data_IF_059674904598
#
_entry.id   IF_059674904598
#
_cell.length_a   1.000
_cell.length_b   1.000
_cell.length_c   1.000
_cell.angle_alpha   90.00
_cell.angle_beta   90.00
_cell.angle_gamma   90.00
#
_symmetry.space_group_name_H-M   'P 1'
#
loop_
_entity.id
_entity.type
_entity.pdbx_description
1 polymer ?
#
# COMPACT_ATOMS: atom_id res chain seq x y z
N UNK A 1 -18.49 -16.70 8.93
CA UNK A 1 -18.85 -16.08 9.89
C UNK A 1 -18.71 -14.64 9.69
N UNK A 2 -19.82 -13.99 10.61
CA UNK A 2 -19.01 -12.69 10.77
C UNK A 2 -19.12 -12.41 12.69
N UNK A 3 -17.60 -11.66 12.65
CA UNK A 3 -17.94 -11.51 14.13
C UNK A 3 -17.23 -9.62 14.20
N UNK A 4 -17.91 -9.52 15.22
CA UNK A 4 -17.98 -7.48 15.56
C UNK A 4 -16.88 -7.15 16.75
N UNK A 5 -16.32 -6.71 16.91
CA UNK A 5 -15.20 -6.47 17.86
C UNK A 5 -15.60 -5.51 18.10
N UNK A 6 -17.02 -4.70 17.93
CA UNK A 6 -17.15 -3.61 18.74
C UNK A 6 -18.53 -4.01 19.17
N UNK A 7 -18.68 -3.55 20.33
CA UNK A 7 -20.35 -3.13 20.66
C UNK A 7 -21.52 -3.24 19.84
N UNK A 8 -22.63 -3.25 19.48
CA UNK A 8 -23.72 -3.08 19.05
C UNK A 8 -24.11 -1.54 18.80
N UNK A 9 -24.02 -0.94 20.01
CA UNK A 9 -24.71 0.45 20.33
C UNK A 9 -23.93 1.29 19.87
N UNK A 10 -22.55 0.96 19.77
CA UNK A 10 -21.82 1.62 19.17
C UNK A 10 -21.50 1.38 17.78
N UNK A 11 -22.43 1.11 16.76
CA UNK A 11 -22.14 1.23 15.44
C UNK A 11 -23.78 2.13 15.13
N UNK A 12 -23.18 3.07 14.28
CA UNK A 12 -23.89 4.02 13.89
C UNK A 12 -24.30 4.10 12.45
N UNK A 13 -24.85 5.10 11.81
CA UNK A 13 -24.74 5.86 10.80
C UNK A 13 -25.06 4.65 9.43
N UNK A 14 -24.25 4.67 8.71
CA UNK A 14 -25.06 4.02 7.59
C UNK A 14 -24.00 2.58 7.88
N UNK A 15 -22.87 2.07 8.60
CA UNK A 15 -23.18 1.00 9.69
C UNK A 15 -23.77 0.13 10.30
N UNK A 16 -24.45 1.04 11.06
CA UNK A 16 -25.47 0.32 11.27
C UNK A 16 -27.05 -0.18 10.36
N UNK A 17 -27.10 0.75 9.62
CA UNK A 17 -28.07 0.24 8.30
C UNK A 17 -27.50 -1.08 7.66
N UNK A 18 -26.18 -1.18 7.34
CA UNK A 18 -25.68 -2.23 7.03
C UNK A 18 -26.26 -3.19 8.01
N UNK A 19 -25.45 -2.94 9.19
CA UNK A 19 -25.53 -4.10 10.16
C UNK A 19 -27.05 -5.00 10.29
N UNK A 20 -28.01 -3.93 10.10
CA UNK A 20 -29.31 -4.36 10.42
C UNK A 20 -29.69 -5.43 9.29
N UNK A 21 -29.42 -4.76 8.29
CA UNK A 21 -29.48 -5.63 6.76
C UNK A 21 -29.05 -6.95 6.90
N UNK A 22 -27.73 -7.14 7.17
CA UNK A 22 -26.95 -8.28 7.52
C UNK A 22 -27.03 -8.96 8.54
N UNK A 23 -27.66 -8.68 9.86
CA UNK A 23 -28.52 -9.46 10.33
C UNK A 23 -30.14 -9.65 9.71
N UNK A 24 -30.63 -9.72 8.69
CA UNK A 24 -31.56 -10.34 8.21
C UNK A 24 -31.26 -11.21 7.16
N UNK A 25 -30.02 -11.30 7.05
CA UNK A 25 -29.52 -12.72 5.94
C UNK A 25 -28.49 -13.62 6.92
N UNK A 26 -27.72 -12.89 7.39
CA UNK A 26 -26.25 -14.18 8.55
C UNK A 26 -26.74 -13.32 10.08
N UNK A 27 -26.43 -14.39 10.77
CA UNK A 27 -25.90 -14.15 12.14
C UNK A 27 -24.66 -13.54 12.45
N UNK A 28 -24.68 -12.48 12.88
CA UNK A 28 -23.17 -11.79 13.67
C UNK A 28 -22.96 -11.99 14.80
N UNK A 29 -22.45 -11.80 15.12
CA UNK A 29 -21.45 -12.41 16.66
C UNK A 29 -20.52 -11.21 16.79
N UNK A 30 -21.32 -10.27 17.86
CA UNK A 30 -20.36 -9.73 18.55
C UNK A 30 -19.89 -10.33 20.03
N UNK A 31 -18.58 -10.08 19.78
CA UNK A 31 -17.26 -10.59 20.38
C UNK A 31 -16.35 -9.54 21.36
N UNK A 32 -16.28 -10.16 22.89
CA UNK A 32 -15.21 -9.65 23.80
C UNK A 32 -14.29 -9.83 23.84
N UNK A 33 -13.62 -11.18 22.92
CA UNK A 33 -12.24 -11.70 22.58
C UNK A 33 -12.35 -12.46 21.14
N UNK A 34 -11.29 -12.34 20.70
CA UNK A 34 -11.65 -13.43 19.05
C UNK A 34 -11.96 -14.73 19.43
N UNK A 35 -12.31 -15.55 18.25
CA UNK A 35 -12.13 -17.00 18.60
C UNK A 35 -10.95 -17.60 18.90
N UNK A 36 -10.97 -18.58 19.45
CA UNK A 36 -9.67 -19.31 19.44
C UNK A 36 -9.33 -20.84 19.39
N UNK A 37 -9.35 -21.62 18.37
CA UNK A 37 -9.40 -21.46 17.01
C UNK A 37 -10.04 -20.21 16.53
N UNK A 38 -9.43 -19.94 15.07
CA UNK A 38 -10.81 -19.53 14.62
C UNK A 38 -11.20 -20.47 13.46
N UNK A 39 -12.55 -20.42 13.41
CA UNK A 39 -13.43 -21.43 12.86
C UNK A 39 -13.15 -22.00 11.33
N UNK A 40 -12.49 -23.08 10.85
CA UNK A 40 -12.70 -23.37 9.61
C UNK A 40 -12.72 -22.15 8.76
N UNK A 41 -11.83 -21.67 7.69
CA UNK A 41 -12.42 -20.52 6.64
C UNK A 41 -11.55 -21.11 5.13
N UNK A 42 -11.93 -20.60 4.06
CA UNK A 42 -10.82 -20.53 3.15
C UNK A 42 -10.61 -19.29 3.33
N UNK A 43 -10.83 -17.86 3.67
CA UNK A 43 -10.45 -16.57 3.73
C UNK A 43 -10.84 -16.07 4.56
N UNK A 44 -9.86 -15.14 5.63
CA UNK A 44 -10.66 -14.33 6.48
C UNK A 44 -10.04 -12.80 5.95
N UNK A 45 -11.20 -12.10 6.07
CA UNK A 45 -11.16 -10.54 5.80
C UNK A 45 -11.32 -9.82 7.30
N UNK A 46 -10.58 -9.26 6.94
CA UNK A 46 -9.61 -7.67 7.96
C UNK A 46 -11.09 -6.75 7.73
N UNK A 47 -11.67 -6.19 8.82
CA UNK A 47 -11.99 -5.35 8.21
C UNK A 47 -12.38 -4.57 9.30
N UNK A 48 -11.57 -4.76 10.38
CA UNK A 48 -11.49 -4.13 11.76
C UNK A 48 -11.65 -2.42 11.82
N UNK A 49 -10.36 -2.18 11.20
CA UNK A 49 -10.04 -0.56 11.24
C UNK A 49 -9.82 -0.35 9.65
N UNK A 50 -9.86 0.74 8.95
CA UNK A 50 -9.81 1.88 7.67
C UNK A 50 -8.65 2.88 7.81
N UNK A 51 -8.66 3.71 7.25
CA UNK A 51 -8.34 4.86 7.32
C UNK A 51 -7.79 5.56 8.51
N UNK A 52 -8.48 5.91 10.07
CA UNK A 52 -8.52 6.44 11.04
C UNK A 52 -7.19 6.16 11.46
N UNK A 53 -6.27 4.93 11.73
CA UNK A 53 -5.88 4.15 12.75
C UNK A 53 -4.42 5.40 12.92
N UNK A 54 -4.03 5.16 13.95
CA UNK A 54 -2.99 6.14 14.62
C UNK A 54 -2.24 5.38 15.55
N UNK A 55 -1.30 5.51 16.07
CA UNK A 55 -0.86 4.55 16.90
C UNK A 55 -0.88 3.17 16.62
N UNK A 56 -0.54 3.07 18.28
CA UNK A 56 -0.09 0.85 18.56
C UNK A 56 -2.01 0.57 18.51
N UNK A 57 -2.22 -0.56 17.54
CA UNK A 57 -3.83 -0.80 18.38
C UNK A 57 -3.67 -1.61 19.56
N UNK A 58 -4.49 -1.61 20.19
CA UNK A 58 -4.81 -1.78 21.84
C UNK A 58 -6.34 -2.81 21.78
N UNK A 59 -5.98 -3.24 22.55
CA UNK A 59 -7.41 -4.26 23.33
C UNK A 59 -8.02 -5.39 22.69
N UNK A 60 -9.25 -5.24 22.14
CA UNK A 60 -9.79 -6.27 21.22
C UNK A 60 -9.18 -6.09 19.91
N UNK A 61 -8.95 -5.34 19.37
CA UNK A 61 -8.96 -5.22 18.17
C UNK A 61 -7.02 -5.45 18.00
N UNK A 62 -6.40 -5.55 18.75
CA UNK A 62 -4.56 -6.09 18.67
C UNK A 62 -5.35 -7.29 18.72
N UNK A 63 -5.73 -8.27 19.87
CA UNK A 63 -6.02 -9.20 19.79
C UNK A 63 -6.75 -9.90 18.76
N UNK A 64 -7.65 -9.13 18.18
CA UNK A 64 -8.15 -9.95 16.50
C UNK A 64 -7.21 -9.92 15.56
N UNK A 65 -5.89 -8.87 15.34
CA UNK A 65 -5.29 -8.95 14.37
C UNK A 65 -4.13 -9.63 14.78
N UNK A 66 -3.85 -10.38 15.86
CA UNK A 66 -2.97 -11.37 16.71
C UNK A 66 -3.20 -12.77 16.27
N UNK A 67 -4.89 -12.98 16.36
CA UNK A 67 -5.69 -14.16 16.11
C UNK A 67 -5.68 -14.15 14.42
N UNK A 68 -5.64 -12.93 13.68
CA UNK A 68 -6.20 -13.54 11.75
C UNK A 68 -4.74 -13.74 11.60
N UNK A 69 -3.39 -12.84 11.86
CA UNK A 69 -2.16 -13.17 11.21
C UNK A 69 -1.81 -14.50 12.00
N UNK A 70 -2.12 -15.05 13.02
CA UNK A 70 -1.98 -16.86 13.53
C UNK A 70 -2.58 -17.83 13.35
N UNK A 71 -3.36 -17.40 12.30
CA UNK A 71 -4.56 -18.21 12.01
C UNK A 71 -4.11 -19.22 10.78
N UNK A 72 -3.45 -18.65 9.92
CA UNK A 72 -2.90 -19.53 8.56
C UNK A 72 -3.79 -19.85 7.08
N UNK A 73 -4.47 -18.92 7.52
CA UNK A 73 -5.56 -19.27 6.53
C UNK A 73 -5.16 -17.51 5.49
N UNK A 74 -5.56 -17.78 4.36
CA UNK A 74 -5.33 -16.24 3.59
C UNK A 74 -6.02 -15.47 3.75
N UNK A 75 -5.55 -13.89 3.84
CA UNK A 75 -6.28 -12.89 4.89
C UNK A 75 -6.17 -12.08 3.60
N UNK A 76 -7.68 -11.35 3.01
CA UNK A 76 -8.03 -9.83 2.34
C UNK A 76 -8.03 -8.89 3.64
N UNK A 77 -7.53 -7.68 2.80
CA UNK A 77 -7.97 -6.55 4.04
C UNK A 77 -8.52 -5.67 3.29
N UNK A 78 -9.19 -5.23 3.80
CA UNK A 78 -10.54 -4.03 3.15
C UNK A 78 -9.67 -2.73 3.40
N UNK A 79 -9.40 -1.83 2.30
CA UNK A 79 -9.05 -0.67 2.26
C UNK A 79 -7.54 -0.31 2.76
N UNK A 80 -7.40 -0.93 4.13
CA UNK A 80 -5.44 -0.86 4.25
C UNK A 80 -5.92 -1.97 5.47
N UNK A 81 -4.34 -2.71 5.74
CA UNK A 81 -4.53 -3.96 6.67
C UNK A 81 -4.78 -2.75 8.22
N UNK A 82 -5.53 -3.66 9.00
CA UNK A 82 -5.67 -3.12 10.53
C UNK A 82 -4.25 -2.82 11.10
N UNK A 83 -4.13 -1.67 11.60
CA UNK A 83 -2.85 -1.50 12.50
C UNK A 83 -1.79 -0.52 11.25
N UNK A 84 -1.70 -0.63 9.81
CA UNK A 84 -0.99 0.33 9.38
C UNK A 84 -1.46 1.59 9.21
N UNK A 85 -0.59 2.86 9.91
CA UNK A 85 -0.42 4.25 9.07
C UNK A 85 -1.11 4.38 8.25
N UNK A 86 -2.28 5.08 7.36
CA UNK A 86 -2.27 5.44 6.16
C UNK A 86 -1.48 5.94 5.60
N UNK A 87 -1.20 7.31 6.12
CA UNK A 87 0.01 8.15 5.30
C UNK A 87 1.18 7.93 5.32
N UNK A 88 2.18 7.32 6.44
CA UNK A 88 3.19 7.05 6.67
C UNK A 88 3.77 5.54 6.16
N UNK A 89 2.77 4.90 6.40
CA UNK A 89 3.16 2.76 6.38
C UNK A 89 3.55 2.54 8.02
N UNK A 90 3.58 3.59 9.01
CA UNK A 90 4.31 3.07 10.04
C UNK A 90 3.41 1.96 11.03
N UNK A 91 3.85 0.84 11.40
CA UNK A 91 3.83 -0.03 12.12
C UNK A 91 4.09 -0.06 13.49
N UNK A 92 2.72 0.59 14.58
CA UNK A 92 3.25 0.62 16.06
C UNK A 92 2.72 -0.65 16.66
N UNK A 93 3.69 -1.49 16.84
CA UNK A 93 3.01 -2.89 17.20
C UNK A 93 2.94 -3.52 16.36
N UNK A 94 1.35 -4.15 16.54
CA UNK A 94 0.77 -5.38 16.23
C UNK A 94 0.11 -4.36 15.08
N UNK A 95 -0.22 -5.10 13.52
CA UNK A 95 -0.77 -4.93 12.38
C UNK A 95 -1.17 -6.41 11.71
N UNK A 96 -2.22 -6.11 11.22
CA UNK A 96 -2.75 -7.40 9.96
C UNK A 96 -1.97 -7.52 9.31
N UNK A 97 -1.71 -9.15 8.67
CA UNK A 97 -0.48 -8.98 7.96
C UNK A 97 -1.14 -9.51 6.57
N UNK A 98 -1.90 -9.13 5.24
CA UNK A 98 -2.83 -9.46 4.21
C UNK A 98 -1.95 -10.08 3.29
N UNK A 99 -2.58 -11.26 2.37
CA UNK A 99 -2.25 -11.79 1.36
C UNK A 99 -2.46 -10.36 0.36
N UNK A 100 -3.79 -10.09 0.50
CA UNK A 100 -4.10 -9.10 -0.60
C UNK A 100 -4.73 -7.72 0.54
N UNK A 101 -4.67 -6.56 -0.61
CA UNK A 101 -5.30 -5.45 0.20
C UNK A 101 -5.97 -5.11 -0.87
N UNK A 102 -7.67 -4.89 -0.76
CA UNK A 102 -8.68 -4.30 -1.42
C UNK A 102 -8.68 -2.85 -1.22
N UNK A 103 -7.98 -1.86 -1.46
CA UNK A 103 -8.50 -0.47 -1.55
C UNK A 103 -8.85 0.30 -2.00
N UNK A 104 -9.81 1.14 -1.61
CA UNK A 104 -10.55 1.72 -1.65
C UNK A 104 -10.25 3.12 -2.88
N UNK A 105 -10.68 3.37 -3.73
CA UNK A 105 -10.93 4.77 -4.80
C UNK A 105 -9.61 5.09 -5.05
N UNK A 106 -8.33 5.24 -4.28
CA UNK A 106 -7.31 5.62 -4.37
C UNK A 106 -6.26 4.85 -3.74
N UNK A 107 -5.26 4.23 -3.91
CA UNK A 107 -3.64 3.92 -3.51
C UNK A 107 -3.69 4.81 -2.53
N UNK A 108 -3.64 4.59 -1.34
CA UNK A 108 -2.94 5.27 -0.02
C UNK A 108 -1.27 5.05 0.04
N UNK A 109 -0.90 6.34 0.41
CA UNK A 109 0.67 6.48 0.36
C UNK A 109 1.52 5.14 1.71
N UNK A 110 0.50 5.04 2.69
CA UNK A 110 0.56 3.70 3.85
C UNK A 110 0.80 2.70 3.15
N UNK A 111 0.59 1.88 1.93
CA UNK A 111 0.44 0.66 1.15
C UNK A 111 1.70 0.68 0.20
N UNK A 112 2.38 1.48 0.25
CA UNK A 112 3.47 2.02 -0.70
C UNK A 112 5.12 1.77 0.24
N UNK A 113 4.96 2.31 1.68
CA UNK A 113 6.32 2.54 2.16
C UNK A 113 6.16 0.87 3.42
N UNK A 114 7.41 1.16 3.69
CA UNK A 114 7.81 0.01 4.61
C UNK A 114 7.37 0.70 6.00
N UNK A 115 7.11 -0.11 6.73
CA UNK A 115 6.44 -1.72 6.88
C UNK A 115 5.14 -1.68 6.41
N UNK A 116 4.58 -0.61 6.34
CA UNK A 116 2.51 -1.04 5.49
C UNK A 116 2.55 -1.94 4.28
N UNK A 117 4.23 -1.35 3.27
CA UNK A 117 3.96 -2.46 1.84
C UNK A 117 4.25 -3.68 2.54
N UNK A 118 4.68 -4.81 3.20
CA UNK A 118 4.85 -5.83 3.44
C UNK A 118 4.03 -6.34 4.17
N UNK A 119 2.87 -5.85 4.79
CA UNK A 119 1.33 -5.77 5.66
C UNK A 119 0.49 -6.11 4.45
N UNK A 120 0.64 -4.98 3.45
CA UNK A 120 -0.21 -5.13 2.18
C UNK A 120 -0.63 -6.00 1.56
N UNK A 121 0.25 -7.10 1.06
CA UNK A 121 0.49 -7.99 0.43
C UNK A 121 0.42 -7.39 -1.12
N UNK A 122 -0.54 -7.98 -2.08
CA UNK A 122 -1.09 -7.56 -3.43
C UNK A 122 -2.04 -6.59 -3.32
N UNK A 123 -2.06 -5.32 -3.93
CA UNK A 123 -2.93 -4.49 -3.70
C UNK A 123 -3.15 -3.94 -5.10
N UNK A 124 -4.74 -4.49 -4.57
CA UNK A 124 -5.93 -3.74 -5.75
C UNK A 124 -6.77 -2.89 -5.60
N UNK A 125 -7.00 -1.47 -6.70
CA UNK A 125 -7.60 -0.36 -6.15
C UNK A 125 -9.07 -0.85 -6.60
N UNK A 126 -9.95 -0.72 -6.05
CA UNK A 126 -10.86 -0.88 -6.11
C UNK A 126 -12.35 0.56 -6.22
N UNK A 127 -12.33 0.42 -7.49
CA UNK A 127 -13.14 1.44 -8.07
C UNK A 127 -14.70 1.76 -6.84
N UNK A 128 -15.15 2.70 -6.14
CA UNK A 128 -16.23 2.68 -5.78
C UNK A 128 -17.22 3.89 -6.02
N UNK A 129 -16.62 3.75 -7.92
CA UNK A 129 -17.74 5.62 -8.09
C UNK A 129 -17.52 6.98 -7.73
N UNK A 130 -16.35 6.89 -7.41
CA UNK A 130 -15.54 8.44 -6.96
C UNK A 130 -15.93 8.96 -8.34
N UNK A 131 -16.93 10.32 -8.19
CA UNK A 131 -16.43 11.20 -9.63
C UNK A 131 -15.44 11.56 -9.84
N UNK A 132 -14.86 11.47 -11.26
CA UNK A 132 -13.13 11.73 -11.63
C UNK A 132 -12.63 13.08 -11.16
N UNK A 133 -14.13 14.43 -11.25
CA UNK A 133 -13.70 15.91 -10.42
C UNK A 133 -13.28 15.87 -9.43
N UNK A 134 -14.21 15.53 -8.27
CA UNK A 134 -13.58 14.99 -6.73
C UNK A 134 -12.01 14.36 -6.66
N UNK A 135 -11.63 14.04 -7.54
CA UNK A 135 -10.41 13.53 -7.37
C UNK A 135 -9.51 14.51 -8.17
N UNK A 136 -9.71 15.17 -8.86
CA UNK A 136 -8.73 16.02 -9.75
C UNK A 136 -8.19 17.45 -9.16
N UNK A 137 -9.69 17.70 -8.06
CA UNK A 137 -9.87 19.08 -7.14
C UNK A 137 -9.61 18.37 -6.30
N UNK A 138 -8.59 17.70 -5.98
CA UNK A 138 -7.73 17.03 -4.24
C UNK A 138 -6.27 16.64 -4.69
N UNK A 139 -5.84 17.47 -5.53
CA UNK A 139 -4.70 17.04 -5.75
C UNK A 139 -3.52 17.18 -4.54
N UNK A 140 -3.26 16.00 -3.75
CA UNK A 140 -1.92 16.05 -3.02
C UNK A 140 -0.72 16.25 -3.08
N UNK A 141 -0.29 16.41 -4.70
CA UNK A 141 0.82 16.89 -4.93
C UNK A 141 2.08 15.60 -4.59
N UNK A 142 1.56 14.33 -4.55
CA UNK A 142 2.05 12.89 -4.47
C UNK A 142 1.73 12.11 -6.07
N UNK A 143 2.46 11.42 -6.50
CA UNK A 143 1.83 11.22 -7.41
C UNK A 143 3.08 9.71 -7.73
N UNK A 144 2.22 8.95 -8.06
CA UNK A 144 2.73 7.38 -8.81
C UNK A 144 3.07 7.53 -9.81
N UNK A 145 4.20 6.81 -10.57
CA UNK A 145 4.61 6.58 -12.17
C UNK A 145 3.80 5.26 -12.03
N UNK A 146 3.44 5.04 -13.14
CA UNK A 146 3.27 3.63 -13.56
C UNK A 146 4.30 3.17 -15.28
N UNK A 147 4.42 2.23 -15.42
CA UNK A 147 5.34 2.21 -16.43
C UNK A 147 4.79 2.49 -17.93
N UNK A 148 3.36 3.00 -18.34
CA UNK A 148 2.96 3.59 -18.98
C UNK A 148 3.71 5.06 -19.44
N UNK A 149 3.36 5.44 -18.09
CA UNK A 149 3.77 7.21 -17.67
C UNK A 149 5.26 7.29 -17.90
N UNK A 150 5.67 6.62 -17.78
CA UNK A 150 7.48 6.14 -17.99
C UNK A 150 7.81 6.29 -19.38
N UNK A 151 7.08 5.13 -20.38
CA UNK A 151 7.20 4.79 -21.75
C UNK A 151 7.02 6.29 -22.48
N UNK A 152 5.81 7.13 -22.34
CA UNK A 152 5.14 8.15 -22.66
C UNK A 152 6.34 9.32 -22.81
N UNK A 153 6.99 9.39 -21.58
CA UNK A 153 8.69 10.37 -20.82
C UNK A 153 9.49 9.74 -21.33
N UNK A 154 10.01 8.76 -22.25
CA UNK A 154 11.23 8.05 -23.06
C UNK A 154 10.98 8.67 -23.94
N UNK A 155 12.59 9.43 -24.59
CA UNK A 155 12.95 9.72 -25.89
C UNK A 155 12.47 8.76 -26.79
N UNK A 156 11.69 8.91 -28.03
CA UNK A 156 12.18 8.56 -28.95
C UNK A 156 13.33 8.32 -30.13
N UNK A 157 14.15 7.52 -30.38
CA UNK A 157 15.19 7.40 -30.74
C UNK A 157 15.17 7.50 -32.32
N UNK A 158 16.04 8.09 -33.37
CA UNK A 158 15.51 7.85 -34.71
C UNK A 158 16.36 7.34 -35.01
N UNK A 159 16.29 6.84 -36.27
CA UNK A 159 17.21 5.57 -36.77
C UNK A 159 19.05 6.85 -37.11
N UNK A 160 18.76 8.18 -37.42
CA UNK A 160 19.80 8.85 -37.24
C UNK A 160 20.68 9.01 -36.47
N UNK A 161 20.41 8.14 -34.95
CA UNK A 161 20.63 8.71 -33.93
C UNK A 161 21.90 8.45 -33.58
N UNK A 162 22.87 9.59 -32.91
CA UNK A 162 24.66 9.22 -32.92
C UNK A 162 25.17 10.11 -31.23
N UNK A 163 25.80 9.53 -31.10
CA UNK A 163 26.20 9.79 -29.38
C UNK A 163 26.31 11.35 -29.43
N UNK A 164 26.01 12.16 -29.97
CA UNK A 164 26.41 13.44 -29.41
C UNK A 164 24.81 14.06 -29.41
N UNK A 165 23.83 13.43 -30.39
CA UNK A 165 22.42 13.84 -30.33
C UNK A 165 21.51 13.04 -28.91
N UNK A 166 22.67 12.14 -28.36
CA UNK A 166 21.82 11.28 -27.09
C UNK A 166 21.73 11.95 -25.61
N UNK A 167 23.11 13.50 -25.93
CA UNK A 167 23.12 14.20 -24.49
C UNK A 167 24.78 13.75 -23.80
N UNK A 168 25.06 14.65 -23.23
CA UNK A 168 26.37 14.71 -22.32
C UNK A 168 25.59 14.33 -21.20
N UNK A 169 26.20 13.32 -19.98
CA UNK A 169 26.01 13.45 -18.50
C UNK A 169 27.27 13.49 -18.19
N UNK A 170 27.46 14.44 -17.21
CA UNK A 170 28.74 15.18 -16.38
C UNK A 170 28.39 14.25 -14.86
N UNK A 171 28.86 13.58 -14.52
CA UNK A 171 29.17 12.48 -12.92
C UNK A 171 30.30 13.33 -12.28
N UNK A 172 29.72 14.10 -11.15
CA UNK A 172 30.15 14.72 -9.89
C UNK A 172 30.48 13.64 -8.69
N UNK A 173 31.25 12.50 -8.89
CA UNK A 173 31.23 11.64 -7.70
C UNK A 173 32.42 10.83 -7.09
N UNK A 174 32.63 10.24 -6.06
CA UNK A 174 33.91 9.88 -6.09
C UNK A 174 35.12 10.68 -5.06
N UNK A 175 36.26 9.76 -4.24
CA UNK A 175 36.55 10.30 -3.44
C UNK A 175 37.82 9.36 -3.39
N UNK A 176 39.20 9.48 -2.86
CA UNK A 176 40.12 8.63 -2.26
C UNK A 176 39.85 7.51 -1.65
N UNK A 177 39.26 6.24 -2.32
CA UNK A 177 38.96 5.13 -1.76
C UNK A 177 37.34 4.73 -2.27
N UNK A 178 37.04 5.81 -2.79
CA UNK A 178 35.41 5.44 -2.75
C UNK A 178 35.11 5.52 -3.81
N UNK A 179 36.09 4.77 -5.17
CA UNK A 179 35.55 5.18 -6.62
C UNK A 179 34.45 4.27 -6.87
N UNK A 180 33.92 2.95 -6.27
CA UNK A 180 32.77 2.32 -6.36
C UNK A 180 31.66 2.90 -7.44
N UNK A 181 30.99 3.99 -6.26
CA UNK A 181 29.58 4.22 -6.85
C UNK A 181 29.80 5.19 -8.08
N UNK A 182 30.66 6.20 -7.62
CA UNK A 182 31.13 6.83 -9.19
C UNK A 182 31.32 5.89 -10.50
N UNK A 183 31.89 5.18 -10.42
CA UNK A 183 32.16 4.38 -11.69
C UNK A 183 30.72 3.79 -11.84
N UNK A 184 29.71 2.91 -11.06
CA UNK A 184 27.89 2.88 -11.28
C UNK A 184 27.71 3.70 -11.73
N UNK A 185 27.99 4.60 -10.76
CA UNK A 185 26.85 5.73 -11.74
C UNK A 185 27.25 6.20 -12.90
N UNK A 186 28.34 6.49 -13.54
CA UNK A 186 28.88 6.54 -15.08
C UNK A 186 28.06 5.60 -15.83
N UNK A 187 28.98 4.02 -15.46
CA UNK A 187 27.85 3.29 -16.32
C UNK A 187 26.26 3.15 -16.45
N UNK A 188 25.41 3.32 -15.05
CA UNK A 188 24.08 3.80 -15.29
C UNK A 188 24.04 4.98 -16.08
N UNK A 189 24.30 5.98 -16.68
CA UNK A 189 23.98 6.52 -17.39
C UNK A 189 24.81 6.69 -18.80
N UNK A 190 25.16 6.02 -19.14
CA UNK A 190 25.21 5.44 -20.19
C UNK A 190 24.07 3.95 -21.01
N UNK A 191 23.76 3.39 -19.59
CA UNK A 191 22.75 2.04 -19.67
C UNK A 191 21.22 2.82 -19.83
N UNK A 192 21.17 3.87 -19.07
CA UNK A 192 20.15 4.66 -19.27
C UNK A 192 19.82 5.36 -20.41
N UNK A 193 21.02 5.51 -21.43
CA UNK A 193 21.03 6.00 -22.87
C UNK A 193 21.65 7.20 -23.08
N UNK A 194 22.50 7.88 -22.07
CA UNK A 194 23.20 9.16 -22.46
C UNK A 194 24.39 8.50 -23.44
N UNK A 195 24.65 9.19 -24.49
CA UNK A 195 25.54 9.59 -25.62
C UNK A 195 27.08 9.62 -25.36
N UNK A 196 27.37 10.36 -24.34
CA UNK A 196 28.23 10.06 -23.05
C UNK A 196 28.45 10.85 -22.08
N UNK A 197 28.97 10.00 -21.46
CA UNK A 197 29.40 10.24 -19.69
C UNK A 197 30.77 10.97 -19.25
N UNK A 198 31.15 12.39 -18.48
CA UNK A 198 32.02 12.51 -17.96
C UNK A 198 31.94 12.25 -16.68
N UNK A 199 33.19 11.34 -16.05
CA UNK A 199 33.61 11.27 -15.26
C UNK A 199 34.26 12.17 -14.14
N UNK A 200 33.88 12.73 -13.48
CA UNK A 200 34.95 14.28 -12.61
C UNK A 200 34.98 13.39 -11.10
N UNK A 201 35.74 12.90 -10.55
CA UNK A 201 36.28 12.63 -8.90
C UNK A 201 37.17 13.28 -7.98
#
# INVERSE_FOLDING_TARGET
HVYAAVPEEKIKGDARTNLEILKNMHPVQFVDKPPDPLPDADLVVDALLGTGVKGALRGLIAECAAAINSSGYPVLSIDIPTGVNTDTGAVEGTAVRADVTATMALLKRGLLFSPGREHAGHTDIIDISMPPQVIRDRDTGVYRYDPEDIRKRLPVRSNDTYKNKCGTVAVIAGSTGLTGAAVMSSFSTLRAGAGMTFLIA
#
